data_IF_181152296837
#
_entry.id   IF_181152296837
#
_cell.length_a   1.000
_cell.length_b   1.000
_cell.length_c   1.000
_cell.angle_alpha   90.00
_cell.angle_beta   90.00
_cell.angle_gamma   90.00
#
_symmetry.space_group_name_H-M   'P 1'
#
loop_
_entity.id
_entity.type
_entity.pdbx_description
1 polymer ?
#
# COMPACT_ATOMS: atom_id res chain seq x y z
N UNK A 1 5.54 -4.82 17.31
CA UNK A 1 4.72 -5.29 16.24
C UNK A 1 4.54 -4.83 15.06
N UNK A 2 5.48 -5.64 14.36
CA UNK A 2 5.61 -5.42 13.00
C UNK A 2 4.62 -5.57 11.40
N UNK A 3 3.79 -5.00 10.91
CA UNK A 3 3.06 -5.51 10.36
C UNK A 3 3.43 -5.41 9.06
N UNK A 4 3.73 -6.22 7.97
CA UNK A 4 4.00 -6.58 6.94
C UNK A 4 3.10 -6.14 5.63
N UNK A 5 2.92 -4.99 6.01
CA UNK A 5 2.12 -4.46 4.36
C UNK A 5 2.69 -5.10 3.45
N UNK A 6 1.48 -4.86 2.21
CA UNK A 6 1.81 -5.23 0.74
C UNK A 6 2.25 -6.77 0.57
N UNK A 7 2.76 -7.77 1.61
CA UNK A 7 2.67 -9.54 0.88
C UNK A 7 1.72 -10.23 1.08
N UNK A 8 1.27 -11.01 -0.02
CA UNK A 8 0.06 -11.47 -0.11
C UNK A 8 0.11 -12.49 0.87
N UNK A 9 1.13 -13.45 0.97
CA UNK A 9 1.29 -14.77 2.59
C UNK A 9 0.77 -13.94 3.92
N UNK A 10 0.71 -12.40 3.86
CA UNK A 10 0.28 -12.02 5.17
C UNK A 10 -1.01 -11.65 4.94
N UNK A 11 -1.91 -12.15 3.89
CA UNK A 11 -3.21 -11.85 3.47
C UNK A 11 -3.84 -11.10 2.55
N UNK A 12 -4.70 -11.22 1.75
CA UNK A 12 -5.39 -10.10 0.80
C UNK A 12 -6.79 -10.39 0.61
N UNK A 13 -7.01 -9.18 -0.16
CA UNK A 13 -8.34 -9.44 -1.07
C UNK A 13 -8.52 -9.71 -2.21
N UNK A 14 -9.56 -10.44 -2.25
CA UNK A 14 -10.11 -11.31 -3.77
C UNK A 14 -11.03 -10.24 -4.49
N UNK A 15 -10.46 -9.56 -5.36
CA UNK A 15 -11.38 -8.63 -5.94
C UNK A 15 -11.74 -8.98 -7.88
N UNK A 16 -13.12 -8.95 -7.97
CA UNK A 16 -13.35 -9.72 -9.45
C UNK A 16 -13.81 -8.72 -10.06
N UNK A 17 -13.14 -8.54 -11.26
CA UNK A 17 -13.95 -7.53 -12.06
C UNK A 17 -15.62 -7.50 -12.59
N UNK A 18 -16.50 -6.92 -12.17
CA UNK A 18 -18.02 -7.59 -13.08
C UNK A 18 -18.12 -7.49 -14.64
N UNK A 19 -16.99 -6.50 -15.27
CA UNK A 19 -17.69 -6.55 -16.26
C UNK A 19 -16.44 -7.68 -17.22
N UNK A 20 -15.20 -7.97 -17.15
CA UNK A 20 -14.50 -8.66 -17.52
C UNK A 20 -14.06 -10.03 -17.02
N UNK A 21 -14.93 -10.26 -15.84
CA UNK A 21 -14.37 -11.12 -15.18
C UNK A 21 -13.18 -11.99 -14.25
N UNK A 22 -12.07 -10.75 -14.38
CA UNK A 22 -11.09 -11.21 -14.69
C UNK A 22 -10.88 -10.79 -13.43
N UNK A 23 -10.10 -11.64 -11.99
CA UNK A 23 -9.91 -11.77 -10.87
C UNK A 23 -8.21 -11.27 -10.64
N UNK A 24 -8.19 -10.38 -9.31
CA UNK A 24 -7.04 -9.76 -8.70
C UNK A 24 -6.96 -10.18 -7.67
N UNK A 25 -5.82 -10.09 -7.15
CA UNK A 25 -5.46 -10.33 -5.58
C UNK A 25 -4.65 -9.02 -5.25
N UNK A 26 -5.17 -8.53 -4.13
CA UNK A 26 -4.71 -7.04 -3.85
C UNK A 26 -4.27 -7.30 -2.21
N UNK A 27 -3.16 -7.04 -1.97
CA UNK A 27 -2.34 -7.42 -0.43
C UNK A 27 -2.85 -6.46 0.47
N UNK A 28 -3.40 -6.45 1.56
CA UNK A 28 -3.34 -5.93 2.73
C UNK A 28 -2.48 -4.15 2.47
N UNK A 29 -2.70 -3.31 2.54
CA UNK A 29 -2.19 -2.30 2.73
C UNK A 29 -2.39 -1.61 3.90
N UNK A 30 -1.23 -0.85 4.54
CA UNK A 30 -1.66 0.42 5.45
C UNK A 30 -1.85 1.46 5.79
N UNK A 31 -2.22 1.85 4.09
CA UNK A 31 -2.04 3.01 3.67
C UNK A 31 -3.18 4.19 4.49
N UNK A 32 -4.37 3.30 5.43
CA UNK A 32 -4.94 4.10 6.09
C UNK A 32 -4.72 4.13 7.39
N UNK A 33 -3.90 2.92 7.67
CA UNK A 33 -3.60 2.59 9.32
C UNK A 33 -2.43 3.33 10.37
N UNK A 34 -1.60 4.40 9.32
CA UNK A 34 -0.47 5.07 9.54
C UNK A 34 0.63 4.47 10.69
N UNK A 35 0.33 3.40 11.22
CA UNK A 35 1.29 2.76 11.90
C UNK A 35 2.23 1.56 11.31
N UNK A 36 2.24 1.59 10.49
CA UNK A 36 3.47 0.90 9.26
C UNK A 36 5.01 1.60 9.59
N UNK A 37 5.84 1.14 9.84
CA UNK A 37 7.16 2.52 9.93
C UNK A 37 7.76 1.89 8.75
N UNK A 38 7.96 1.14 7.91
CA UNK A 38 8.52 0.72 6.81
C UNK A 38 7.69 1.44 5.62
N UNK A 39 6.26 1.47 5.33
CA UNK A 39 5.26 2.40 4.65
C UNK A 39 5.17 4.00 4.94
N UNK A 40 5.19 4.02 6.38
CA UNK A 40 5.46 5.35 6.45
C UNK A 40 6.86 6.59 6.22
N UNK A 41 7.67 5.37 6.87
CA UNK A 41 9.22 6.52 5.93
C UNK A 41 9.03 6.61 4.63
N UNK A 42 8.64 5.51 3.65
CA UNK A 42 8.54 5.15 2.70
C UNK A 42 7.76 6.85 2.49
N UNK A 43 6.32 7.17 2.81
CA UNK A 43 5.87 8.00 2.36
C UNK A 43 6.13 9.07 2.78
N UNK A 44 6.78 9.82 4.02
CA UNK A 44 7.55 10.82 4.17
C UNK A 44 8.89 11.30 3.55
N UNK A 45 9.72 10.37 3.15
CA UNK A 45 10.45 10.37 1.65
C UNK A 45 9.35 10.96 0.53
N UNK A 46 8.76 10.35 -0.35
CA UNK A 46 7.41 10.27 -1.40
C UNK A 46 7.53 12.17 -1.12
N UNK A 47 6.70 12.35 0.20
CA UNK A 47 6.04 13.18 0.22
C UNK A 47 7.49 14.66 0.18
N UNK A 48 8.52 14.51 0.91
CA UNK A 48 9.91 15.21 1.30
C UNK A 48 9.95 15.26 -0.87
N UNK A 49 10.22 14.63 -1.43
CA UNK A 49 10.65 14.62 -3.01
C UNK A 49 9.69 15.52 -3.71
N UNK A 50 8.39 15.14 -3.61
CA UNK A 50 7.59 16.24 -3.85
C UNK A 50 7.54 17.42 -3.36
N UNK A 51 7.94 18.27 -2.22
CA UNK A 51 8.03 19.35 -1.68
C UNK A 51 9.53 19.88 -2.38
N UNK A 52 10.57 19.08 -3.12
CA UNK A 52 11.52 19.54 -3.61
C UNK A 52 11.39 20.20 -4.92
N UNK A 53 10.96 19.16 -5.19
CA UNK A 53 10.58 19.42 -7.22
C UNK A 53 9.52 20.48 -7.18
N UNK A 54 8.72 21.07 -6.47
CA UNK A 54 8.01 22.43 -6.40
C UNK A 54 8.44 24.01 -6.18
N UNK A 55 10.02 23.70 -6.32
CA UNK A 55 10.88 25.04 -5.87
C UNK A 55 11.69 25.52 -6.92
#
# INVERSE_FOLDING_TARGET
MRVQCGRLEHGFLRVQCNHCHAEHLVAFSCKCRGFCPSCGARRMAESAALLVDEV
#
